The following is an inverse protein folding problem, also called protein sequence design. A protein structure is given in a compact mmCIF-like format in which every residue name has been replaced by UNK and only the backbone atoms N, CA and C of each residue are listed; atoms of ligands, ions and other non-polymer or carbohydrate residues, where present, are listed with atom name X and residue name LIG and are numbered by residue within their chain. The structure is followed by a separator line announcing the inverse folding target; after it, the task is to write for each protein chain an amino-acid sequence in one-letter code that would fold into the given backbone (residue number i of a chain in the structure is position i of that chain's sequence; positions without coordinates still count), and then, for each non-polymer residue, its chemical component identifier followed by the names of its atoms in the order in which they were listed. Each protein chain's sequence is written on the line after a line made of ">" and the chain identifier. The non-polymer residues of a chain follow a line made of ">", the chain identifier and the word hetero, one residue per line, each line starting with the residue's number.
data_IF_495350428945
#
_entry.id   IF_495350428945
#
_cell.length_a   1.000
_cell.length_b   1.000
_cell.length_c   1.000
_cell.angle_alpha   90.00
_cell.angle_beta   90.00
_cell.angle_gamma   90.00
#
_symmetry.space_group_name_H-M   'P 1'
#
loop_
_entity.id
_entity.type
_entity.pdbx_description
1 polymer ?
#
# COMPACT_ATOMS: atom_id res chain seq x y z
N UNK A 1 -10.98 -20.18 10.45
CA UNK A 1 -9.31 -20.76 10.59
C UNK A 1 -8.12 -19.60 11.16
N UNK A 2 -8.01 -20.19 12.37
CA UNK A 2 -7.27 -19.38 12.98
C UNK A 2 -6.10 -19.09 12.14
N UNK A 3 -5.77 -18.00 11.62
CA UNK A 3 -4.42 -17.98 10.58
C UNK A 3 -3.07 -18.13 11.18
N UNK A 4 -2.47 -19.22 10.87
CA UNK A 4 -1.29 -19.38 11.50
C UNK A 4 -0.23 -17.87 12.10
N UNK A 5 -0.27 -17.92 12.75
CA UNK A 5 0.44 -16.71 13.48
C UNK A 5 2.36 -16.99 12.49
N UNK A 6 1.82 -15.63 11.75
CA UNK A 6 3.30 -15.93 11.18
C UNK A 6 4.63 -15.19 11.81
N UNK A 7 4.83 -16.19 12.55
CA UNK A 7 6.20 -16.13 12.98
C UNK A 7 7.73 -16.15 12.71
N UNK A 8 8.18 -15.27 12.36
CA UNK A 8 9.60 -15.12 11.74
C UNK A 8 9.92 -13.38 11.67
N UNK A 9 11.11 -12.98 12.07
CA UNK A 9 12.21 -11.91 11.72
C UNK A 9 12.47 -11.49 10.23
N UNK A 10 12.14 -13.09 9.40
CA UNK A 10 13.26 -13.37 8.48
C UNK A 10 14.62 -12.59 8.37
N UNK A 11 15.53 -13.69 9.00
CA UNK A 11 16.70 -13.26 9.28
C UNK A 11 16.84 -12.22 10.21
N UNK A 12 16.01 -11.51 10.71
CA UNK A 12 16.16 -10.15 11.23
C UNK A 12 16.36 -9.21 10.23
N UNK A 13 15.67 -8.96 9.43
CA UNK A 13 15.23 -8.20 8.54
C UNK A 13 14.06 -7.38 8.62
N UNK A 14 13.15 -8.33 9.72
CA UNK A 14 11.55 -7.46 10.10
C UNK A 14 11.40 -7.56 11.71
N UNK A 15 12.15 -7.13 12.36
CA UNK A 15 12.55 -7.59 14.00
C UNK A 15 11.72 -6.70 15.20
N UNK A 16 10.91 -6.25 14.36
CA UNK A 16 9.58 -4.85 14.76
C UNK A 16 8.68 -6.27 15.85
N UNK A 17 7.92 -5.42 16.76
CA UNK A 17 7.30 -5.91 17.59
C UNK A 17 5.69 -6.23 16.55
N UNK A 18 4.79 -7.03 16.92
CA UNK A 18 4.06 -7.27 16.29
C UNK A 18 2.66 -6.83 16.63
N UNK A 19 1.84 -6.16 16.68
CA UNK A 19 0.62 -5.05 17.45
C UNK A 19 0.03 -5.69 16.19
N UNK A 20 -1.64 -5.75 17.16
CA UNK A 20 -2.80 -6.06 16.63
C UNK A 20 -4.27 -4.98 16.98
N UNK A 21 -4.70 -4.89 16.52
CA UNK A 21 -6.24 -4.10 16.51
C UNK A 21 -7.64 -5.16 15.92
N UNK A 22 -8.46 -4.87 16.73
CA UNK A 22 -9.92 -5.33 15.80
C UNK A 22 -10.39 -3.90 15.18
N UNK A 23 -10.57 -4.21 13.81
CA UNK A 23 -11.62 -3.62 12.80
C UNK A 23 -12.96 -4.01 12.64
N UNK A 24 -13.83 -3.93 13.16
CA UNK A 24 -15.08 -4.71 13.14
C UNK A 24 -14.79 -6.44 13.82
N UNK A 25 -14.94 -7.25 12.61
CA UNK A 25 -14.91 -8.44 12.89
C UNK A 25 -13.20 -8.70 12.19
N UNK A 26 -12.25 -7.81 11.84
CA UNK A 26 -11.18 -8.20 10.90
C UNK A 26 -10.02 -7.81 12.20
N UNK A 27 -9.15 -8.86 12.12
CA UNK A 27 -8.22 -8.77 13.30
C UNK A 27 -6.72 -7.32 12.42
N UNK A 28 -6.23 -6.81 12.35
CA UNK A 28 -5.28 -5.78 11.65
C UNK A 28 -4.52 -6.08 12.25
N UNK A 29 -3.36 -6.33 11.42
CA UNK A 29 -1.52 -6.52 11.87
C UNK A 29 -1.18 -5.00 11.78
N UNK A 30 -0.34 -4.51 12.93
CA UNK A 30 0.40 -3.22 12.45
C UNK A 30 1.68 -3.10 13.77
N UNK A 31 2.65 -2.55 13.12
CA UNK A 31 3.87 -2.16 13.60
C UNK A 31 4.06 -0.28 14.09
N UNK A 32 4.72 -0.10 14.97
CA UNK A 32 4.33 1.17 15.57
C UNK A 32 6.19 1.52 16.27
N UNK A 33 7.06 2.01 15.56
CA UNK A 33 8.20 2.32 15.82
C UNK A 33 8.61 3.29 16.36
N UNK A 34 9.63 4.11 17.11
CA UNK A 34 9.99 5.28 17.73
C UNK A 34 9.52 5.82 18.61
N UNK A 35 9.48 7.02 18.99
CA UNK A 35 8.56 7.54 20.01
C UNK A 35 7.56 7.71 20.39
N UNK A 36 6.60 7.40 21.29
CA UNK A 36 4.89 7.40 20.70
C UNK A 36 4.69 9.04 20.80
N UNK A 37 5.09 9.99 21.42
CA UNK A 37 4.50 11.63 21.36
C UNK A 37 5.11 11.98 20.33
N UNK A 38 6.18 11.06 19.05
CA UNK A 38 6.10 12.43 17.68
C UNK A 38 4.79 12.07 17.30
N UNK A 39 5.28 13.23 16.00
CA UNK A 39 4.29 13.03 14.77
C UNK A 39 4.71 11.74 13.99
N UNK A 40 3.49 10.83 13.82
CA UNK A 40 3.57 9.84 13.16
C UNK A 40 3.63 9.63 11.39
N UNK A 41 4.24 9.42 10.99
CA UNK A 41 4.14 8.63 9.52
C UNK A 41 3.55 7.54 9.05
N UNK A 42 2.29 7.37 8.99
CA UNK A 42 1.84 6.38 8.41
C UNK A 42 1.70 5.88 7.04
N UNK A 43 2.42 4.67 6.90
CA UNK A 43 2.80 3.87 5.82
C UNK A 43 1.69 2.48 5.55
N UNK A 44 1.30 3.08 4.12
CA UNK A 44 -0.06 2.10 3.64
C UNK A 44 0.45 1.76 2.41
N UNK A 45 0.74 0.77 2.47
CA UNK A 45 1.04 -0.53 1.64
C UNK A 45 0.29 -0.61 0.32
N UNK A 46 0.37 -1.38 -0.74
CA UNK A 46 -0.11 -1.61 -1.61
C UNK A 46 -0.42 -3.30 -2.15
N UNK A 47 -0.66 -3.54 -3.18
CA UNK A 47 -0.81 -5.30 -3.74
C UNK A 47 0.18 -5.31 -4.54
N UNK A 48 1.27 -6.69 -4.34
CA UNK A 48 0.60 -7.75 -3.57
C UNK A 48 1.62 -7.64 -2.24
N UNK A 49 2.27 -6.69 -1.65
CA UNK A 49 3.31 -6.31 -0.56
C UNK A 49 2.49 -6.37 1.06
N UNK A 50 3.43 -5.91 1.92
CA UNK A 50 2.52 -6.15 3.06
C UNK A 50 3.32 -4.98 4.30
N UNK A 51 3.48 -4.54 5.28
CA UNK A 51 4.35 -4.12 6.45
C UNK A 51 5.77 -4.34 5.95
N UNK A 52 5.78 -5.43 5.54
CA UNK A 52 7.59 -5.38 5.19
C UNK A 52 8.05 -4.75 3.96
N UNK A 53 7.39 -4.32 3.27
CA UNK A 53 8.18 -3.18 2.69
C UNK A 53 8.26 -2.06 2.69
N UNK A 54 8.00 -2.07 4.27
CA UNK A 54 8.43 -0.82 4.52
C UNK A 54 9.80 -0.75 6.01
N UNK A 55 10.55 -1.98 5.93
CA UNK A 55 11.52 -2.25 6.92
C UNK A 55 12.58 -1.55 6.90
N UNK A 56 12.77 -1.33 5.66
CA UNK A 56 14.27 -0.50 5.92
C UNK A 56 14.17 1.40 5.90
N UNK A 57 12.97 1.80 5.61
CA UNK A 57 12.58 3.16 6.01
C UNK A 57 12.14 2.86 7.78
N UNK A 58 11.34 2.21 8.53
CA UNK A 58 10.74 2.32 9.36
C UNK A 58 12.21 1.76 10.23
N UNK A 59 12.99 0.99 10.08
CA UNK A 59 14.19 0.54 11.11
C UNK A 59 15.22 2.38 11.14
N UNK A 60 15.30 2.64 9.76
CA UNK A 60 16.35 3.82 10.21
C UNK A 60 15.27 5.41 10.55
N UNK A 61 13.94 5.52 10.03
CA UNK A 61 13.73 6.97 10.89
C UNK A 61 12.88 6.22 12.20
N UNK A 62 12.99 5.55 12.71
CA UNK A 62 12.82 4.94 14.02
C UNK A 62 13.77 5.40 15.07
N UNK A 63 15.15 5.11 14.21
CA UNK A 63 16.08 5.12 14.67
C UNK A 63 16.64 6.53 14.62
N UNK A 64 16.02 7.16 14.42
CA UNK A 64 16.65 9.01 14.13
C UNK A 64 15.40 9.43 14.90
N UNK A 65 14.30 8.93 15.83
CA UNK A 65 13.51 9.51 16.54
C UNK A 65 12.01 9.79 15.85
N UNK A 66 11.64 9.32 14.60
CA UNK A 66 10.57 9.04 14.02
C UNK A 66 9.24 8.81 14.35
N UNK A 67 7.88 8.73 15.11
CA UNK A 67 7.66 7.68 14.42
C UNK A 67 6.70 6.75 13.47
N UNK A 68 6.80 5.58 13.45
CA UNK A 68 6.41 5.09 11.91
C UNK A 68 5.78 3.86 12.30
N UNK A 69 4.62 4.30 11.72
CA UNK A 69 3.20 3.44 12.17
C UNK A 69 3.23 2.56 10.74
N UNK A 70 3.05 1.32 10.31
CA UNK A 70 2.93 0.61 9.18
C UNK A 70 1.72 -0.45 9.56
N UNK A 71 0.79 -0.67 8.46
CA UNK A 71 -0.72 -1.58 8.98
C UNK A 71 -0.52 -2.88 7.52
N UNK A 72 -0.82 -3.88 7.98
CA UNK A 72 -1.04 -4.91 6.97
C UNK A 72 -2.82 -5.00 6.54
N UNK A 73 -2.54 -4.53 5.65
CA UNK A 73 -4.46 -4.76 4.73
C UNK A 73 -5.14 -6.13 5.27
N UNK A 74 -5.87 -5.87 5.54
CA UNK A 74 -6.98 -7.02 5.64
C UNK A 74 -6.62 -8.09 3.94
N UNK A 75 -6.45 -9.26 4.34
CA UNK A 75 -6.08 -10.11 3.37
C UNK A 75 -4.13 -9.91 3.31
N UNK A 76 -3.71 -9.43 3.65
CA UNK A 76 -2.09 -9.32 3.53
C UNK A 76 -1.32 -9.65 4.84
N UNK A 77 -0.34 -9.56 4.50
CA UNK A 77 0.49 -9.45 6.04
C UNK A 77 0.43 -10.84 6.90
N UNK A 78 0.22 -10.01 7.93
CA UNK A 78 -0.64 -11.08 9.42
C UNK A 78 -1.64 -10.34 9.87
N UNK A 79 -2.69 -9.61 8.96
CA UNK A 79 -3.82 -9.28 9.00
C UNK A 79 -4.65 -10.72 8.70
N UNK A 80 -5.56 -10.62 8.96
CA UNK A 80 -6.63 -11.54 9.07
C UNK A 80 -7.21 -11.80 7.30
N UNK A 81 -7.11 -12.88 6.98
CA UNK A 81 -7.76 -13.47 5.21
C UNK A 81 -8.84 -13.84 5.26
N UNK A 82 -10.13 -12.77 5.05
CA UNK A 82 -11.55 -13.43 4.90
C UNK A 82 -11.59 -14.19 3.92
N UNK A 83 -12.32 -15.49 3.66
CA UNK A 83 -12.11 -15.99 2.55
C UNK A 83 -13.09 -16.15 1.37
N UNK A 84 -13.73 -14.79 1.59
CA UNK A 84 -14.97 -13.89 0.97
C UNK A 84 -14.59 -12.89 0.04
N UNK A 85 -14.48 -13.11 -1.79
CA UNK A 85 -13.81 -12.19 -2.35
C UNK A 85 -14.57 -10.57 -2.09
N UNK A 86 -16.14 -10.75 -2.08
CA UNK A 86 -16.98 -9.42 -1.69
C UNK A 86 -16.36 -8.28 -0.11
N UNK A 87 -15.82 -9.02 0.57
CA UNK A 87 -15.38 -8.19 1.67
C UNK A 87 -14.23 -7.03 1.31
N UNK A 88 -13.36 -7.46 0.26
CA UNK A 88 -12.54 -6.85 -0.31
C UNK A 88 -13.00 -5.91 -1.02
N UNK A 89 -12.89 -4.11 -0.76
CA UNK A 89 -13.58 -3.15 -1.21
C UNK A 89 -12.33 -1.90 -0.72
N UNK A 90 -12.77 -1.29 -1.56
CA UNK A 90 -12.05 0.31 -1.45
C UNK A 90 -12.15 0.88 -0.04
N UNK A 91 -13.82 1.08 0.24
CA UNK A 91 -14.11 0.97 1.47
C UNK A 91 -13.89 0.33 2.26
N UNK A 92 -14.06 -0.70 2.62
CA UNK A 92 -13.79 -1.88 3.30
C UNK A 92 -12.00 -1.03 3.64
N UNK A 93 -11.41 -1.19 3.00
CA UNK A 93 -9.75 -1.07 3.39
C UNK A 93 -9.53 0.40 4.14
N UNK A 94 -10.71 1.52 3.43
CA UNK A 94 -10.44 2.75 3.93
C UNK A 94 -11.10 2.57 5.49
N UNK A 95 -11.99 1.99 6.30
CA UNK A 95 -12.73 1.75 7.13
C UNK A 95 -11.60 1.36 8.10
N UNK A 96 -11.12 -0.01 7.63
CA UNK A 96 -9.64 -0.68 8.53
C UNK A 96 -8.62 0.48 8.69
N UNK A 97 -8.62 1.35 7.69
CA UNK A 97 -7.27 2.01 7.65
C UNK A 97 -7.99 3.54 8.88
N UNK A 98 -9.19 3.85 9.17
CA UNK A 98 -9.45 4.74 9.99
C UNK A 98 -9.94 4.15 11.20
N UNK A 99 -10.30 2.88 11.24
CA UNK A 99 -10.17 1.98 12.73
C UNK A 99 -8.51 2.26 13.44
N UNK A 100 -7.08 2.15 12.71
CA UNK A 100 -6.29 2.42 13.27
C UNK A 100 -5.96 3.69 13.18
N UNK A 101 -6.51 4.74 12.58
CA UNK A 101 -5.98 5.68 13.20
C UNK A 101 -6.65 6.84 14.49
N UNK A 102 -8.07 6.06 14.38
CA UNK A 102 -8.83 6.56 15.76
C UNK A 102 -8.32 5.34 16.89
N UNK A 103 -7.72 4.30 16.70
CA UNK A 103 -7.71 3.13 17.94
C UNK A 103 -6.28 4.05 18.43
N UNK A 104 -5.47 4.12 17.72
CA UNK A 104 -4.17 5.08 17.99
C UNK A 104 -4.16 5.96 18.11
N UNK A 105 -5.31 7.20 17.75
CA UNK A 105 -5.16 8.09 17.84
C UNK A 105 -4.34 9.40 17.54
N UNK A 106 -4.13 9.00 16.09
CA UNK A 106 -3.17 9.42 15.40
C UNK A 106 -3.39 10.74 14.81
N UNK A 107 -2.37 11.73 15.27
CA UNK A 107 -2.60 12.97 14.97
C UNK A 107 -1.63 13.81 14.20
N UNK A 108 -1.21 14.55 13.39
CA UNK A 108 -0.24 15.66 12.73
C UNK A 108 0.37 14.89 11.52
N UNK A 109 -0.70 13.78 11.01
CA UNK A 109 -0.54 12.64 9.96
C UNK A 109 0.70 12.46 9.33
N UNK A 110 1.74 12.47 9.04
CA UNK A 110 2.26 12.11 7.21
C UNK A 110 2.00 10.48 6.75
N UNK A 111 1.41 10.74 5.65
CA UNK A 111 0.64 9.20 4.96
C UNK A 111 2.10 9.58 3.76
N UNK A 112 2.53 8.26 4.34
CA UNK A 112 3.58 7.51 2.99
C UNK A 112 2.46 6.37 2.53
N UNK A 113 2.50 6.29 1.26
CA UNK A 113 1.60 5.80 0.79
C UNK A 113 2.21 5.21 -0.81
N UNK A 114 2.12 3.63 -1.25
CA UNK A 114 2.40 3.39 -2.33
C UNK A 114 1.16 2.41 -3.03
N UNK A 115 1.23 2.39 -4.15
CA UNK A 115 0.51 1.47 -4.89
C UNK A 115 -1.67 1.83 -4.58
N UNK A 116 -1.83 0.89 -3.87
CA UNK A 116 -2.94 0.73 -3.53
C UNK A 116 -3.52 1.70 -2.17
N UNK A 117 -1.99 1.71 -1.58
CA UNK A 117 -1.74 2.64 -0.45
C UNK A 117 -2.20 4.19 -0.79
N UNK A 118 -2.09 4.52 -1.30
CA UNK A 118 -3.09 5.82 -2.13
C UNK A 118 -4.30 5.60 -2.08
N UNK A 119 -5.29 5.38 -2.65
CA UNK A 119 -6.74 5.56 -2.82
C UNK A 119 -7.26 5.22 -1.08
N UNK A 120 -6.42 4.01 -1.06
CA UNK A 120 -6.82 3.90 0.93
C UNK A 120 -6.33 4.67 1.81
N UNK A 121 -5.24 5.21 1.97
CA UNK A 121 -4.31 6.26 2.90
C UNK A 121 -5.41 7.69 2.55
N UNK A 122 -5.24 8.06 1.30
CA UNK A 122 -6.12 9.56 1.13
C UNK A 122 -7.45 9.48 1.79
N UNK A 123 -7.82 8.48 1.45
CA UNK A 123 -9.55 7.96 1.37
C UNK A 123 -9.72 8.44 3.11
N UNK A 124 -9.02 7.88 3.63
CA UNK A 124 -8.92 7.39 5.14
C UNK A 124 -8.78 9.19 5.96
N UNK A 125 -7.94 9.53 4.94
CA UNK A 125 -7.02 10.91 6.26
C UNK A 125 -8.26 11.99 5.14
N UNK A 126 -8.90 12.24 4.06
CA UNK A 126 -9.67 12.73 3.89
C UNK A 126 -11.46 12.64 4.58
N UNK A 127 -11.42 11.74 5.70
CA UNK A 127 -12.66 11.74 6.57
C UNK A 127 -11.69 11.89 7.88
N UNK A 128 -10.31 12.02 8.27
CA UNK A 128 -9.81 12.62 9.08
C UNK A 128 -8.91 13.93 8.80
N UNK A 129 -9.51 14.53 7.77
CA UNK A 129 -8.11 15.72 6.96
C UNK A 129 -7.77 16.78 8.58
N UNK A 130 -8.77 16.91 9.58
CA UNK A 130 -7.97 17.98 10.72
C UNK A 130 -7.06 16.95 11.19
N UNK A 131 -6.64 15.54 10.92
CA UNK A 131 -5.66 15.00 11.85
C UNK A 131 -3.87 15.25 10.56
N UNK A 132 -4.45 15.23 9.02
CA UNK A 132 -3.41 14.62 8.04
C UNK A 132 -2.84 16.57 8.31
N UNK A 133 -1.21 15.97 8.16
CA UNK A 133 -0.67 17.43 8.39
C UNK A 133 0.90 16.93 6.72
N UNK A 134 0.60 15.94 5.92
CA UNK A 134 1.33 16.05 4.74
C UNK A 134 1.10 14.56 4.21
N UNK A 135 1.21 14.31 2.63
CA UNK A 135 1.13 13.15 1.63
C UNK A 135 2.66 12.73 0.95
N UNK A 136 3.50 11.86 1.35
CA UNK A 136 4.39 11.12 0.18
C UNK A 136 3.86 10.20 -0.33
N UNK A 137 3.81 10.35 -1.46
CA UNK A 137 3.13 9.45 -2.21
C UNK A 137 4.13 8.59 -3.24
N UNK A 138 4.21 7.52 -3.49
CA UNK A 138 5.01 6.55 -4.42
C UNK A 138 4.16 5.73 -5.38
N UNK A 139 4.38 5.71 -6.53
CA UNK A 139 4.04 5.03 -7.72
C UNK A 139 2.44 4.50 -7.17
N UNK A 140 1.76 5.81 -7.04
CA UNK A 140 0.35 5.38 -6.82
C UNK A 140 -0.84 5.74 -7.66
N UNK A 141 -2.00 5.97 -7.57
CA UNK A 141 -3.54 6.52 -7.93
C UNK A 141 -4.42 7.15 -7.39
N UNK A 142 -5.38 8.16 -7.37
CA UNK A 142 -6.32 8.48 -6.48
C UNK A 142 -8.12 8.67 -7.35
N UNK A 143 -7.31 8.62 -8.73
CA UNK A 143 -9.20 8.64 -9.73
C UNK A 143 -9.09 7.50 -10.26
N UNK A 144 -10.41 7.77 -11.08
CA UNK A 144 -10.75 6.60 -11.99
C UNK A 144 -9.64 6.33 -13.04
N UNK A 145 -9.23 5.28 -13.70
CA UNK A 145 -8.96 4.85 -14.76
C UNK A 145 -9.57 4.16 -16.27
N UNK A 146 -9.78 5.51 -16.70
CA UNK A 146 -10.98 5.22 -18.19
C UNK A 146 -10.52 4.66 -19.05
N UNK A 147 -8.96 4.78 -19.38
CA UNK A 147 -8.64 4.16 -20.90
C UNK A 147 -7.69 3.31 -20.89
N UNK A 148 -6.39 3.86 -20.02
CA UNK A 148 -4.92 2.87 -19.82
C UNK A 148 -4.68 1.74 -19.07
N UNK A 149 -5.71 0.54 -19.09
CA UNK A 149 -5.64 -0.66 -18.28
C UNK A 149 -4.27 -1.28 -18.45
N UNK A 150 -3.16 -1.67 -18.19
CA UNK A 150 -2.36 -2.39 -18.47
C UNK A 150 -2.85 -4.23 -18.46
N UNK A 151 -2.46 -4.80 -19.47
CA UNK A 151 -3.18 -5.94 -19.86
C UNK A 151 -3.00 -7.00 -19.09
N UNK A 152 -2.34 -7.04 -18.50
CA UNK A 152 -2.46 -8.04 -16.92
C UNK A 152 -3.66 -7.88 -15.70
N UNK A 153 -3.82 -6.34 -15.99
CA UNK A 153 -5.00 -5.85 -14.95
C UNK A 153 -6.64 -6.69 -15.29
N UNK A 154 -6.74 -7.18 -16.63
CA UNK A 154 -7.91 -7.35 -17.42
C UNK A 154 -7.86 -8.76 -17.58
N UNK A 155 -6.50 -9.71 -17.57
CA UNK A 155 -6.09 -10.95 -17.38
C UNK A 155 -6.67 -11.56 -15.58
N UNK A 156 -6.11 -10.54 -14.62
CA UNK A 156 -6.63 -11.20 -13.65
C UNK A 156 -8.17 -10.93 -13.41
N UNK A 157 -9.23 -9.88 -13.77
CA UNK A 157 -10.58 -9.42 -13.87
C UNK A 157 -11.24 -10.68 -14.83
N UNK A 158 -10.64 -11.39 -15.09
CA UNK A 158 -11.32 -12.53 -16.13
C UNK A 158 -11.71 -13.60 -15.45
N UNK A 159 -12.73 -14.09 -15.14
CA UNK A 159 -13.39 -14.90 -14.53
C UNK A 159 -12.68 -16.37 -14.67
N UNK A 160 -11.85 -16.72 -14.28
CA UNK A 160 -11.44 -18.37 -14.06
C UNK A 160 -9.53 -18.07 -14.00
N UNK A 161 -9.65 -17.59 -14.83
CA UNK A 161 -8.12 -17.26 -15.36
C UNK A 161 -7.31 -15.91 -14.58
N UNK A 162 -8.39 -15.41 -13.80
CA UNK A 162 -7.73 -14.39 -12.45
C UNK A 162 -7.38 -14.97 -11.48
N UNK A 163 -8.20 -16.29 -11.30
CA UNK A 163 -7.88 -17.45 -10.09
C UNK A 163 -7.31 -18.48 -10.21
N UNK A 164 -6.50 -18.90 -11.50
CA UNK A 164 -5.68 -19.33 -11.81
C UNK A 164 -4.30 -19.01 -11.60
N UNK A 165 -4.16 -17.72 -11.90
CA UNK A 165 -3.28 -16.84 -11.75
C UNK A 165 -2.58 -16.63 -10.63
N UNK A 166 -4.01 -15.63 -9.57
CA UNK A 166 -3.60 -15.52 -8.27
C UNK A 166 -3.43 -16.30 -7.79
N UNK A 167 -4.69 -16.57 -7.29
CA UNK A 167 -4.82 -17.66 -5.90
C UNK A 167 -4.11 -19.53 -6.51
N UNK A 168 -3.69 -19.85 -7.61
CA UNK A 168 -3.18 -21.04 -8.16
C UNK A 168 -1.67 -20.55 -7.88
N UNK A 169 -1.34 -19.76 -8.61
CA UNK A 169 0.08 -19.94 -9.71
C UNK A 169 1.01 -19.01 -8.70
N UNK A 170 0.30 -17.87 -7.41
CA UNK A 170 0.63 -16.94 -6.81
C UNK A 170 1.79 -15.33 -7.62
N UNK A 171 1.20 -15.69 -8.95
CA UNK A 171 1.87 -15.01 -9.96
C UNK A 171 2.54 -13.24 -9.24
N UNK A 172 1.08 -12.67 -8.53
CA UNK A 172 1.42 -11.98 -7.82
C UNK A 172 2.55 -11.48 -7.17
N UNK A 173 3.38 -12.45 -6.22
CA UNK A 173 4.08 -12.44 -5.78
C UNK A 173 5.13 -12.73 -6.38
N UNK A 174 5.37 -13.83 -7.32
CA UNK A 174 6.29 -14.20 -8.21
C UNK A 174 6.62 -13.46 -9.28
N UNK A 175 5.90 -11.60 -9.56
CA UNK A 175 6.07 -11.37 -10.48
C UNK A 175 7.04 -9.72 -9.80
N UNK A 176 7.01 -9.79 -8.19
CA UNK A 176 7.75 -8.70 -7.45
C UNK A 176 9.42 -8.58 -8.15
N UNK A 177 9.87 -9.28 -8.34
CA UNK A 177 10.94 -8.87 -9.13
C UNK A 177 11.01 -8.56 -10.24
N UNK A 178 10.05 -8.45 -11.13
CA UNK A 178 9.55 -8.19 -12.31
C UNK A 178 9.23 -6.53 -12.95
N UNK A 179 8.49 -6.21 -11.16
CA UNK A 179 8.35 -4.79 -10.73
C UNK A 179 9.26 -3.92 -10.09
N UNK A 180 10.72 -4.38 -10.10
CA UNK A 180 11.97 -4.28 -9.49
C UNK A 180 12.74 -3.49 -10.66
N UNK A 181 13.24 -2.56 -10.29
CA UNK A 181 15.00 -2.13 -11.14
C UNK A 181 15.67 -3.10 -11.25
N UNK A 182 16.18 -3.66 -10.19
CA UNK A 182 17.13 -5.00 -9.97
C UNK A 182 16.09 -5.68 -9.49
N UNK A 183 16.43 -6.92 -10.98
CA UNK A 183 15.55 -7.96 -10.52
C UNK A 183 16.56 -9.27 -9.81
N UNK A 184 17.32 -9.36 -9.34
CA UNK A 184 18.38 -9.95 -8.56
C UNK A 184 17.94 -9.79 -7.28
N UNK A 185 17.20 -10.35 -6.90
CA UNK A 185 16.23 -10.00 -6.01
C UNK A 185 16.77 -10.99 -4.50
N UNK A 186 17.24 -10.69 -3.41
CA UNK A 186 17.52 -11.68 -2.20
C UNK A 186 16.41 -12.77 -2.22
N UNK A 187 16.89 -13.70 -2.02
CA UNK A 187 16.20 -15.08 -1.42
C UNK A 187 15.24 -15.09 -0.14
N UNK A 188 15.81 -14.23 0.71
CA UNK A 188 14.91 -13.85 2.17
C UNK A 188 13.97 -12.97 1.89
N UNK A 189 14.28 -11.83 1.33
CA UNK A 189 12.89 -10.65 0.81
C UNK A 189 11.60 -11.59 0.46
N UNK A 190 12.17 -12.49 -0.98
CA UNK A 190 11.08 -13.05 -1.36
C UNK A 190 10.17 -13.96 -0.64
N UNK A 191 10.77 -14.60 0.45
CA UNK A 191 10.57 -15.37 1.35
C UNK A 191 9.80 -14.76 2.34
N UNK A 192 10.15 -13.47 2.22
CA UNK A 192 9.30 -12.95 3.14
C UNK A 192 7.92 -12.49 2.19
N UNK A 193 8.31 -11.66 1.61
CA UNK A 193 6.69 -11.97 0.68
C UNK A 193 6.01 -12.73 0.13
N UNK A 194 6.12 -14.22 0.37
CA UNK A 194 5.78 -15.42 -0.10
C UNK A 194 5.10 -15.68 1.63
N UNK A 195 5.90 -15.84 2.48
CA UNK A 195 5.12 -16.61 3.97
C UNK A 195 3.48 -16.11 4.40
N UNK A 196 3.04 -14.83 3.67
CA UNK A 196 1.61 -14.44 4.47
C UNK A 196 0.35 -15.63 3.29
N UNK A 197 0.97 -15.61 1.95
CA UNK A 197 0.28 -16.53 1.30
C UNK A 197 0.49 -17.78 0.58
N UNK A 198 0.71 -18.71 1.96
CA UNK A 198 1.10 -19.79 1.57
C UNK A 198 0.31 -21.07 0.66
N UNK A 199 -1.32 -20.63 0.44
CA UNK A 199 -1.85 -21.52 -0.15
C UNK A 199 -3.04 -20.51 -0.81
N UNK A 200 -3.97 -21.32 -1.51
CA UNK A 200 -5.02 -20.63 -2.18
C UNK A 200 -6.65 -19.48 -1.32
N UNK A 201 -6.60 -19.69 -0.50
CA UNK A 201 -7.41 -19.17 0.21
C UNK A 201 -6.67 -17.64 0.99
N UNK A 202 -5.22 -17.73 1.22
CA UNK A 202 -4.73 -16.35 1.68
C UNK A 202 -4.28 -15.78 1.09
N UNK A 203 -4.72 -15.79 -0.52
CA UNK A 203 -4.17 -15.36 -1.75
C UNK A 203 -5.52 -14.17 -2.50
N UNK A 204 -6.59 -14.43 -1.47
CA UNK A 204 -8.03 -13.99 -1.94
C UNK A 204 -7.65 -12.57 -2.22
N UNK A 205 -7.09 -11.52 -0.72
CA UNK A 205 -7.18 -10.10 -1.10
C UNK A 205 -6.60 -9.61 -2.38
N UNK A 206 -5.25 -10.29 -3.13
CA UNK A 206 -4.92 -9.99 -4.30
C UNK A 206 -5.73 -10.00 -5.22
N UNK A 207 -6.46 -11.08 -5.21
CA UNK A 207 -7.04 -10.91 -6.45
C UNK A 207 -8.37 -9.69 -6.23
N UNK A 208 -8.41 -9.79 -5.38
CA UNK A 208 -9.97 -8.63 -4.63
C UNK A 208 -9.40 -7.56 -5.53
N UNK A 209 -8.30 -6.69 -5.11
CA UNK A 209 -7.78 -5.12 -5.24
C UNK A 209 -7.65 -5.45 -7.01
N UNK A 210 -7.46 -6.31 -7.45
CA UNK A 210 -7.44 -6.17 -8.83
C UNK A 210 -8.88 -5.77 -9.32
N UNK A 211 -9.64 -6.61 -8.90
CA UNK A 211 -11.27 -6.97 -9.51
C UNK A 211 -11.61 -5.35 -9.11
N UNK A 212 -11.18 -5.30 -8.05
CA UNK A 212 -11.79 -3.72 -7.38
C UNK A 212 -11.38 -2.38 -8.09
N UNK A 213 -10.29 -2.62 -8.85
CA UNK A 213 -9.74 -1.01 -10.00
C UNK A 213 -11.08 -0.79 -10.66
N UNK A 214 -11.03 0.46 -10.77
CA UNK A 214 -12.64 1.20 -11.24
C UNK A 214 -12.12 1.35 -12.56
N UNK A 215 -12.71 0.45 -13.28
CA UNK A 215 -12.27 1.06 -15.02
C UNK A 215 -13.76 1.63 -15.65
N UNK A 216 -14.60 1.30 -15.02
CA UNK A 216 -16.26 2.22 -15.14
C UNK A 216 -16.66 2.05 -14.54
N UNK A 217 -17.70 3.44 -14.64
CA UNK A 217 -18.93 4.06 -13.67
C UNK A 217 -19.50 3.14 -13.03
N UNK A 218 -19.52 1.64 -13.04
CA UNK A 218 -20.55 0.54 -12.96
C UNK A 218 -19.34 0.06 -12.40
N UNK A 219 -17.72 -0.07 -11.86
CA UNK A 219 -17.36 -0.86 -10.84
C UNK A 219 -17.36 -0.24 -9.34
N UNK A 220 -17.54 -1.19 -8.48
CA UNK A 220 -17.96 -0.85 -6.95
C UNK A 220 -17.55 0.07 -6.63
N UNK A 221 -16.07 0.11 -6.89
CA UNK A 221 -15.60 1.29 -5.97
C UNK A 221 -15.24 2.79 -6.83
N UNK A 222 -16.02 2.67 -7.79
CA UNK A 222 -15.87 3.60 -8.94
C UNK A 222 -16.05 5.22 -8.27
N UNK A 223 -17.48 5.42 -7.72
CA UNK A 223 -18.14 6.24 -6.63
C UNK A 223 -17.30 6.63 -5.67
N UNK A 224 -16.63 5.78 -5.18
CA UNK A 224 -15.84 6.02 -3.97
C UNK A 224 -14.37 6.90 -4.57
N UNK A 225 -13.86 6.33 -5.80
CA UNK A 225 -12.67 6.55 -6.04
C UNK A 225 -12.81 8.16 -6.73
N UNK A 226 -13.91 8.27 -7.68
CA UNK A 226 -14.41 9.63 -7.78
C UNK A 226 -14.59 10.66 -6.98
N UNK A 227 -15.03 10.26 -5.72
CA UNK A 227 -15.39 11.38 -4.60
C UNK A 227 -13.90 11.25 -3.98
N UNK A 228 -12.93 10.14 -3.79
CA UNK A 228 -11.73 10.74 -3.46
C UNK A 228 -10.84 11.73 -4.26
N UNK A 229 -10.97 11.77 -5.38
CA UNK A 229 -10.32 12.65 -6.60
C UNK A 229 -10.88 13.89 -6.76
N UNK A 230 -12.30 13.92 -6.96
CA UNK A 230 -12.81 15.38 -6.74
C UNK A 230 -12.56 16.03 -5.07
N UNK A 231 -12.42 15.52 -3.86
CA UNK A 231 -11.57 16.19 -2.69
C UNK A 231 -10.15 16.42 -2.57
N UNK A 232 -9.42 15.88 -3.61
CA UNK A 232 -7.99 15.85 -3.22
C UNK A 232 -7.91 17.34 -3.40
N UNK A 233 -8.41 18.40 -4.08
CA UNK A 233 -8.31 19.95 -4.26
C UNK A 233 -8.93 20.47 -2.81
N UNK A 234 -9.35 19.98 -2.01
CA UNK A 234 -9.29 20.22 -0.34
C UNK A 234 -8.29 20.05 0.01
N UNK A 235 -7.26 19.63 0.03
CA UNK A 235 -6.15 19.27 0.77
C UNK A 235 -4.93 20.72 0.53
N UNK A 236 -4.66 21.69 1.43
CA UNK A 236 -3.61 22.30 1.56
C UNK A 236 -2.91 21.91 2.37
N UNK A 237 -1.94 21.13 1.89
CA UNK A 237 -0.71 20.34 2.56
C UNK A 237 0.49 20.22 1.88
N UNK A 238 1.52 19.76 2.82
CA UNK A 238 2.95 19.21 1.55
C UNK A 238 2.81 18.05 1.43
N UNK A 239 2.96 18.00 -0.02
CA UNK A 239 2.65 16.99 -0.80
C UNK A 239 4.20 16.57 -1.61
N UNK A 240 4.85 15.58 -1.02
CA UNK A 240 6.18 14.82 -1.76
C UNK A 240 5.37 13.67 -2.91
N UNK A 241 6.15 13.73 -4.06
CA UNK A 241 6.35 12.62 -5.05
C UNK A 241 7.46 12.03 -5.31
N UNK A 242 7.05 10.58 -4.95
CA UNK A 242 8.81 9.98 -5.05
C UNK A 242 8.32 8.98 -6.42
N UNK A 243 9.02 9.22 -7.43
CA UNK A 243 8.38 8.41 -8.73
C UNK A 243 9.60 7.42 -8.99
N UNK A 244 9.54 6.22 -8.75
CA UNK A 244 9.89 5.01 -10.35
C UNK A 244 9.80 5.05 -11.55
N UNK A 245 11.13 5.88 -11.88
CA UNK A 245 10.55 6.31 -13.36
C UNK A 245 10.50 4.46 -15.00
N UNK A 246 10.68 3.33 -14.63
CA UNK A 246 10.87 2.24 -14.91
C UNK A 246 9.87 1.67 -14.06
N UNK A 247 8.57 2.26 -13.72
CA UNK A 247 7.45 1.53 -13.39
C UNK A 247 6.81 1.18 -14.27
N UNK A 248 6.14 -0.24 -14.64
CA UNK A 248 5.74 -0.65 -15.85
C UNK A 248 3.84 -0.68 -15.72
N UNK A 249 3.67 -0.20 -14.48
CA UNK A 249 2.26 0.15 -13.95
C UNK A 249 1.89 1.74 -13.74
N UNK A 250 2.58 2.18 -13.04
CA UNK A 250 2.49 3.91 -13.27
C UNK A 250 3.49 4.51 -13.44
N UNK A 251 3.36 4.25 -15.13
CA UNK A 251 3.80 5.21 -15.61
C UNK A 251 4.23 6.84 -15.16
N UNK A 252 5.00 7.42 -16.38
CA UNK A 252 5.31 8.82 -15.93
C UNK A 252 3.74 9.63 -16.18
N UNK A 253 2.68 9.15 -17.36
CA UNK A 253 1.77 10.05 -17.28
C UNK A 253 0.95 10.03 -15.54
N UNK A 254 1.13 8.68 -15.06
CA UNK A 254 0.49 9.15 -13.13
C UNK A 254 1.45 10.21 -12.51
N UNK A 255 2.18 10.49 -12.84
CA UNK A 255 3.30 11.25 -11.81
C UNK A 255 2.76 12.61 -12.49
N UNK A 256 2.61 13.24 -13.77
CA UNK A 256 1.84 13.86 -14.37
C UNK A 256 0.77 14.66 -14.11
N UNK A 257 -0.47 13.26 -13.66
CA UNK A 257 -1.76 14.07 -13.44
C UNK A 257 -1.38 14.34 -11.86
N UNK A 258 -0.85 13.89 -11.13
CA UNK A 258 -0.26 13.84 -9.64
C UNK A 258 0.34 15.65 -9.52
N UNK A 259 1.17 16.15 -10.84
CA UNK A 259 1.92 17.39 -10.48
C UNK A 259 0.83 18.19 -11.32
N UNK A 260 -0.57 18.12 -11.89
CA UNK A 260 -1.56 18.94 -12.27
C UNK A 260 -2.65 19.30 -10.64
N UNK A 261 -2.23 18.16 -10.08
CA UNK A 261 -3.14 18.18 -8.74
C UNK A 261 -1.93 19.08 -7.86
N UNK A 262 -1.27 18.59 -7.82
CA UNK A 262 -0.67 19.28 -6.82
C UNK A 262 0.91 19.92 -7.17
N UNK A 263 0.31 21.48 -8.13
CA UNK A 263 1.62 21.91 -8.73
C UNK A 263 2.73 22.35 -7.86
N UNK A 264 2.47 22.96 -6.54
CA UNK A 264 3.94 22.94 -5.51
C UNK A 264 4.44 21.59 -5.33
N UNK A 265 4.26 20.27 -5.22
CA UNK A 265 4.71 19.25 -4.73
C UNK A 265 5.87 19.25 -4.99
N UNK A 266 7.00 18.62 -3.91
CA UNK A 266 8.16 18.59 -4.20
C UNK A 266 8.53 16.92 -5.21
N UNK A 267 9.10 17.03 -6.04
CA UNK A 267 8.93 16.09 -7.22
C UNK A 267 10.61 15.18 -6.80
N UNK A 268 10.77 13.79 -6.87
CA UNK A 268 11.84 13.02 -6.52
C UNK A 268 11.51 11.59 -7.64
N UNK A 269 12.07 11.96 -8.85
CA UNK A 269 11.88 11.19 -10.40
C UNK A 269 13.53 10.28 -9.76
N UNK A 270 13.25 9.31 -10.17
CA UNK A 270 14.11 8.26 -9.63
C UNK A 270 14.68 6.99 -11.16
N UNK A 271 15.36 7.77 -12.01
CA UNK A 271 15.61 6.73 -12.92
C UNK A 271 15.86 5.54 -12.90
N UNK A 272 16.33 4.98 -11.47
CA UNK A 272 16.97 3.80 -11.11
C UNK A 272 16.18 2.90 -10.54
N UNK A 273 15.02 3.64 -10.36
CA UNK A 273 14.09 2.41 -9.19
C UNK A 273 12.72 2.20 -10.41
N UNK A 274 12.37 1.63 -10.29
CA UNK A 274 10.62 0.67 -10.85
C UNK A 274 9.30 0.70 -9.80
N UNK A 275 8.51 0.01 -9.70
CA UNK A 275 7.20 0.14 -8.78
C UNK A 275 7.66 0.24 -7.39
N UNK A 276 8.93 -0.99 -6.84
CA UNK A 276 9.42 -0.76 -5.43
C UNK A 276 9.78 0.04 -4.89
N UNK A 277 9.93 1.34 -5.13
CA UNK A 277 10.15 2.24 -4.81
C UNK A 277 11.08 1.79 -3.16
N UNK A 278 10.30 1.75 -1.92
CA UNK A 278 10.74 1.42 -0.95
C UNK A 278 12.24 0.28 -1.09
N UNK A 279 12.07 -1.03 -2.29
CA UNK A 279 12.84 -1.94 -2.50
C UNK A 279 13.95 -1.12 -2.97
N UNK A 280 13.95 -1.02 -4.24
CA UNK A 280 14.91 -0.25 -5.17
C UNK A 280 16.00 1.35 -4.37
N UNK A 281 14.98 2.02 -4.08
CA UNK A 281 15.75 3.01 -3.49
C UNK A 281 15.21 3.50 -1.90
N UNK A 282 15.06 2.54 -1.27
CA UNK A 282 14.87 3.04 0.41
C UNK A 282 15.93 4.43 0.76
N UNK A 283 17.14 4.84 0.68
CA UNK A 283 17.69 6.31 0.80
C UNK A 283 17.07 7.53 -0.04
N UNK A 284 16.00 7.41 -0.70
CA UNK A 284 15.32 8.33 -1.34
C UNK A 284 14.46 8.51 -0.50
N UNK A 285 13.77 7.60 -0.31
CA UNK A 285 12.45 7.78 0.60
C UNK A 285 12.22 8.09 2.09
N UNK A 286 13.94 7.50 2.64
CA UNK A 286 14.53 8.46 4.16
C UNK A 286 14.73 9.93 3.74
N UNK A 287 15.42 9.92 2.87
CA UNK A 287 15.98 11.54 2.89
C UNK A 287 14.57 12.28 2.00
N UNK A 288 13.93 12.02 2.18
CA UNK A 288 12.45 12.88 1.52
C UNK A 288 11.72 13.40 3.04
N UNK A 289 11.78 12.30 3.69
CA UNK A 289 11.04 12.50 5.11
C UNK A 289 11.98 12.99 6.29
#
# INVERSE_FOLDING_TARGET
>A
MDGAQLHGDFEGTFPFEAHYLSAGDVRLHYIDEGPRDAPPLLFVHGNPTWSYLWRRPVAELSAQGRRCVAFDHMGFGRSDKPPLLARYTLGAHIDNALALIDELDLRDVVVVAHDWGGPVGIGAMLERSDRLSGLVLLNTWAWELPSFVPPFVREFRTEGLGEILALGGNLFIESIPGGMANRDTDPVMMDAYRAPFPDYWSRIGMLAFQRDIPLTERDRSARLMGTIHERLHELDLPVTLIWGMRDPVFQPVFLDQWRELFPEARVVELDDAAHFVPEDRPDALIGAL
#
